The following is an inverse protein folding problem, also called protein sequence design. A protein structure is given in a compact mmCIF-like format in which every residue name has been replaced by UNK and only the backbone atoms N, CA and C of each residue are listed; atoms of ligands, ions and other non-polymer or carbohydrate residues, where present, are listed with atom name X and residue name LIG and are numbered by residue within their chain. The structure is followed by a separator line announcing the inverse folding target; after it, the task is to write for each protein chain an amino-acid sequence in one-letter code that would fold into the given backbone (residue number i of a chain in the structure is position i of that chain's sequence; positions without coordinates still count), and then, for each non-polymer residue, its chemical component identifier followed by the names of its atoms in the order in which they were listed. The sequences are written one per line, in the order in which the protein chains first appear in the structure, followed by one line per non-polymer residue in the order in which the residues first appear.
data_IF_687435736178
#
_entry.id   IF_687435736178
#
_cell.length_a   1.000
_cell.length_b   1.000
_cell.length_c   1.000
_cell.angle_alpha   90.00
_cell.angle_beta   90.00
_cell.angle_gamma   90.00
#
_symmetry.space_group_name_H-M   'P 1'
#
loop_
_entity.id
_entity.type
_entity.pdbx_description
1 polymer ?
#
# COMPACT_ATOMS: atom_id res chain seq x y z
N UNK A 1 3.16 6.59 0.65
CA UNK A 1 2.36 6.86 1.93
C UNK A 1 1.47 5.86 2.01
N UNK A 2 1.14 5.25 2.92
CA UNK A 2 0.15 4.18 3.26
C UNK A 2 -1.60 4.45 2.88
N UNK A 3 -2.12 4.11 2.83
CA UNK A 3 -3.58 4.66 2.19
C UNK A 3 -4.45 5.00 3.54
N UNK A 4 -4.55 4.40 4.53
CA UNK A 4 -4.64 4.31 5.99
C UNK A 4 -4.53 5.57 6.90
N UNK A 5 -3.37 6.14 7.10
CA UNK A 5 -2.43 7.54 7.13
C UNK A 5 -3.27 8.75 5.87
N UNK A 6 -3.46 8.61 4.88
CA UNK A 6 -3.88 9.41 3.96
C UNK A 6 -5.12 10.06 4.40
N UNK A 7 -6.32 8.33 4.56
CA UNK A 7 -8.03 8.95 5.09
C UNK A 7 -7.34 10.00 6.21
N UNK A 8 -6.61 9.34 7.33
CA UNK A 8 -6.42 10.48 8.61
C UNK A 8 -6.52 11.91 8.24
N UNK A 9 -5.34 11.80 7.70
CA UNK A 9 -4.18 13.19 7.38
C UNK A 9 -5.33 14.08 6.60
N UNK A 10 -6.30 13.48 5.74
CA UNK A 10 -7.15 13.93 5.01
C UNK A 10 -8.31 14.73 5.86
N UNK A 11 -9.07 13.62 6.79
CA UNK A 11 -10.12 14.14 7.96
C UNK A 11 -9.63 15.42 8.87
N UNK A 12 -8.19 15.15 9.21
CA UNK A 12 -7.41 16.58 9.92
C UNK A 12 -7.65 17.73 9.11
N UNK A 13 -6.84 17.44 8.11
CA UNK A 13 -7.25 18.37 7.24
C UNK A 13 -8.67 18.85 6.50
N UNK A 14 -9.16 18.71 6.63
CA UNK A 14 -10.56 19.11 5.81
C UNK A 14 -11.50 19.47 7.14
N UNK A 15 -11.20 19.01 8.33
CA UNK A 15 -11.35 20.10 9.57
C UNK A 15 -10.85 21.34 9.81
N UNK A 16 -9.42 21.40 9.37
CA UNK A 16 -9.31 22.36 9.54
C UNK A 16 -9.28 23.34 8.68
N UNK A 17 -9.77 22.94 7.61
CA UNK A 17 -10.37 24.19 6.43
C UNK A 17 -11.66 23.77 6.30
N UNK A 18 -12.64 24.18 7.54
CA UNK A 18 -13.95 23.96 7.38
C UNK A 18 -14.98 23.10 6.12
N UNK A 19 -14.25 22.01 6.55
CA UNK A 19 -14.91 20.91 5.06
C UNK A 19 -14.45 21.13 3.80
N UNK A 20 -13.64 21.36 3.68
CA UNK A 20 -12.79 21.65 2.04
C UNK A 20 -12.74 20.20 1.33
N UNK A 21 -12.94 19.15 2.18
CA UNK A 21 -13.23 18.17 1.51
C UNK A 21 -14.49 17.16 1.94
N UNK A 22 -15.19 17.31 0.44
CA UNK A 22 -16.95 16.42 0.78
C UNK A 22 -16.65 14.97 1.69
N UNK A 23 -17.81 14.71 2.60
CA UNK A 23 -17.78 13.33 3.09
C UNK A 23 -17.93 12.25 2.12
N UNK A 24 -18.09 12.67 1.18
CA UNK A 24 -18.45 11.54 -0.22
C UNK A 24 -16.97 10.79 -0.30
N UNK A 25 -15.94 11.84 -0.16
CA UNK A 25 -14.67 11.67 -0.73
C UNK A 25 -13.85 10.38 0.49
N UNK A 26 -14.80 10.14 1.68
CA UNK A 26 -14.10 9.23 2.78
C UNK A 26 -15.17 7.71 2.89
N UNK A 27 -16.13 8.30 2.46
CA UNK A 27 -16.69 7.34 2.16
C UNK A 27 -17.17 6.48 0.90
N UNK A 28 -16.92 7.02 -0.15
CA UNK A 28 -16.70 6.09 -1.79
C UNK A 28 -15.76 5.25 -1.79
N UNK A 29 -15.48 3.74 -2.05
CA UNK A 29 -14.84 2.93 -2.17
C UNK A 29 -14.20 3.23 -2.82
N UNK A 30 -12.38 3.41 -2.96
CA UNK A 30 -11.01 3.38 -3.94
C UNK A 30 -11.69 2.55 -4.84
N UNK A 31 -10.98 2.97 -5.91
CA UNK A 31 -11.29 2.21 -7.20
C UNK A 31 -10.63 3.26 -8.24
N UNK A 32 -9.66 2.36 -9.68
CA UNK A 32 -8.85 2.69 -10.25
C UNK A 32 -9.85 3.16 -12.07
N UNK A 33 -11.18 3.08 -11.55
CA UNK A 33 -12.53 3.64 -12.48
C UNK A 33 -12.13 3.14 -13.73
N UNK A 34 -11.12 1.94 -13.99
CA UNK A 34 -10.87 1.27 -15.24
C UNK A 34 -12.54 0.53 -15.76
N UNK A 35 -13.28 0.15 -15.14
CA UNK A 35 -14.13 -1.04 -15.90
C UNK A 35 -15.60 -0.35 -14.55
N UNK A 36 -16.99 -0.46 -15.35
CA UNK A 36 -17.77 -0.46 -14.78
C UNK A 36 -17.95 -0.79 -13.07
N UNK A 37 -18.29 -0.03 -11.84
CA UNK A 37 -18.17 -1.05 -10.48
C UNK A 37 -17.38 -1.54 -10.06
N UNK A 38 -16.32 -1.19 -10.57
CA UNK A 38 -14.56 -2.06 -10.48
C UNK A 38 -14.44 -1.11 -8.78
N UNK A 39 -13.93 -1.89 -7.77
CA UNK A 39 -13.27 -1.55 -6.36
C UNK A 39 -11.87 -2.23 -6.41
N UNK A 40 -11.34 -1.41 -5.71
CA UNK A 40 -9.62 -2.02 -5.34
C UNK A 40 -10.06 -3.14 -4.50
N UNK A 41 -10.84 -3.23 -3.54
CA UNK A 41 -10.92 -4.46 -2.44
C UNK A 41 -11.64 -6.43 -4.42
N UNK A 42 -11.81 -5.97 -5.44
CA UNK A 42 -12.35 -6.65 -5.97
C UNK A 42 -10.55 -7.10 -6.54
N UNK A 43 -9.49 -7.34 -6.09
CA UNK A 43 -8.08 -7.67 -6.17
C UNK A 43 -7.33 -7.10 -5.45
N UNK A 44 -7.57 -6.56 -3.97
CA UNK A 44 -6.50 -6.57 -3.22
C UNK A 44 -7.27 -6.35 -1.74
N UNK A 45 -6.29 -7.26 -0.57
CA UNK A 45 -7.81 -6.98 0.77
C UNK A 45 -7.69 -5.49 0.87
N UNK A 46 -8.33 -5.39 2.13
CA UNK A 46 -9.06 -4.23 2.67
C UNK A 46 -7.28 -3.51 2.57
N UNK A 47 -7.51 -2.05 2.85
CA UNK A 47 -6.30 -1.08 3.14
C UNK A 47 -5.62 -1.12 4.78
N UNK A 48 -6.29 -1.56 5.58
CA UNK A 48 -5.83 -1.62 7.13
C UNK A 48 -4.53 -2.78 6.79
N UNK A 49 -5.46 -4.16 6.06
CA UNK A 49 -4.47 -5.61 6.13
C UNK A 49 -3.48 -5.29 5.21
N UNK A 50 -3.51 -4.34 3.94
CA UNK A 50 -2.26 -4.31 3.34
C UNK A 50 -1.38 -3.19 3.74
N UNK A 51 -1.83 -2.22 4.12
CA UNK A 51 -0.63 -1.19 5.34
C UNK A 51 0.05 -1.82 5.61
N UNK A 52 -0.39 -2.48 6.66
CA UNK A 52 0.25 -3.60 7.97
C UNK A 52 1.47 -4.82 6.88
N UNK A 53 1.05 -5.61 5.78
CA UNK A 53 1.84 -6.37 4.97
C UNK A 53 3.07 -5.29 4.71
N UNK A 54 2.28 -4.15 3.99
CA UNK A 54 3.30 -3.28 3.01
C UNK A 54 4.21 -2.28 4.48
N UNK A 55 4.16 -2.60 5.89
CA UNK A 55 4.98 -1.94 6.99
C UNK A 55 5.73 -2.78 7.23
N UNK A 56 5.21 -3.47 7.23
CA UNK A 56 6.16 -5.41 7.48
C UNK A 56 7.48 -5.48 6.82
N UNK A 57 6.58 -6.00 5.62
CA UNK A 57 7.78 -6.04 4.36
C UNK A 57 8.77 -5.21 3.91
N UNK A 58 8.44 -3.28 3.75
CA UNK A 58 9.62 -2.67 3.31
C UNK A 58 10.20 -1.89 4.71
N UNK A 59 9.40 -1.40 5.21
CA UNK A 59 9.92 -0.51 6.81
C UNK A 59 10.55 -1.37 7.93
N UNK A 60 9.48 -2.59 8.53
CA UNK A 60 10.73 -3.49 9.00
C UNK A 60 11.68 -4.95 8.79
N UNK A 61 11.35 -5.06 7.26
CA UNK A 61 12.16 -6.22 6.63
C UNK A 61 11.65 -7.21 7.34
N UNK A 62 10.76 -7.67 7.97
CA UNK A 62 10.23 -9.12 8.09
C UNK A 62 9.98 -10.02 6.86
N UNK A 63 10.23 -11.37 7.09
CA UNK A 63 9.67 -11.97 6.14
C UNK A 63 8.20 -12.41 5.80
N UNK A 64 7.32 -13.41 4.78
CA UNK A 64 6.04 -13.26 4.67
C UNK A 64 5.34 -14.04 6.03
N UNK A 65 6.21 -15.23 6.17
CA UNK A 65 5.55 -15.92 7.91
C UNK A 65 5.65 -15.21 9.09
N UNK A 66 6.89 -14.04 9.58
CA UNK A 66 6.70 -12.86 10.33
C UNK A 66 5.41 -12.08 10.39
N UNK A 67 5.19 -11.59 9.29
CA UNK A 67 3.67 -11.12 8.92
C UNK A 67 2.61 -11.89 9.11
N UNK A 68 2.63 -13.00 8.78
CA UNK A 68 1.54 -13.93 8.86
C UNK A 68 1.07 -13.92 10.43
N UNK A 69 2.20 -14.38 11.22
CA UNK A 69 2.28 -14.48 12.38
C UNK A 69 1.62 -13.43 13.22
N UNK A 70 2.24 -12.80 12.97
CA UNK A 70 2.22 -11.41 14.04
C UNK A 70 0.49 -10.62 13.65
N UNK A 71 0.04 -10.73 12.21
CA UNK A 71 -1.28 -10.24 12.27
C UNK A 71 -1.99 -11.30 12.14
N UNK A 72 -1.97 -12.69 12.48
CA UNK A 72 -2.70 -13.76 12.16
C UNK A 72 -3.65 -13.50 10.87
N UNK A 73 -2.83 -13.48 9.53
CA UNK A 73 -2.92 -13.35 8.17
C UNK A 73 -2.74 -14.35 7.55
N UNK A 74 -3.52 -15.42 6.33
CA UNK A 74 -3.35 -16.13 5.84
C UNK A 74 -1.94 -15.67 5.16
N UNK A 75 -0.93 -17.04 5.57
CA UNK A 75 0.16 -16.76 4.66
C UNK A 75 0.47 -16.76 2.86
N UNK A 76 -0.60 -17.08 2.34
CA UNK A 76 -0.61 -17.37 0.78
C UNK A 76 -1.15 -16.14 0.97
N UNK A 77 -2.34 -15.40 1.13
CA UNK A 77 -2.32 -14.21 1.39
C UNK A 77 -1.13 -12.81 1.28
N UNK A 78 -0.25 -12.94 2.22
CA UNK A 78 0.69 -12.31 2.55
C UNK A 78 1.64 -12.90 1.33
N UNK A 79 2.36 -13.70 0.79
CA UNK A 79 2.98 -14.13 -0.42
C UNK A 79 2.64 -13.59 -1.63
N UNK A 80 1.43 -13.70 -2.16
CA UNK A 80 0.52 -12.68 -3.15
C UNK A 80 0.61 -11.31 -2.52
N UNK A 81 0.10 -10.74 -1.87
CA UNK A 81 0.75 -9.19 -2.51
C UNK A 81 2.38 -8.77 -2.06
N UNK A 82 3.14 -9.47 -1.36
CA UNK A 82 4.42 -9.13 -1.34
C UNK A 82 4.78 -9.26 -2.84
N UNK A 83 4.62 -10.58 -3.71
CA UNK A 83 4.76 -10.43 -5.25
C UNK A 83 4.23 -10.03 -5.65
N UNK A 84 3.26 -9.08 -5.79
CA UNK A 84 2.65 -7.84 -6.36
C UNK A 84 3.68 -6.71 -6.10
N UNK A 85 4.24 -6.42 -5.15
CA UNK A 85 4.87 -5.23 -4.88
C UNK A 85 6.46 -5.78 -5.34
N UNK A 86 6.42 -6.66 -5.44
CA UNK A 86 7.88 -6.62 -6.05
C UNK A 86 7.70 -7.09 -7.83
N UNK A 87 7.00 -7.83 -8.48
CA UNK A 87 6.47 -7.32 -9.67
C UNK A 87 6.06 -6.13 -10.36
N UNK A 88 5.70 -5.34 -9.64
CA UNK A 88 5.08 -3.87 -9.82
C UNK A 88 6.80 -2.72 -9.29
N UNK A 89 7.53 -2.99 -9.28
CA UNK A 89 9.07 -2.60 -9.20
C UNK A 89 9.07 -1.57 -10.10
N UNK A 90 9.19 -2.09 -11.30
CA UNK A 90 9.28 -1.26 -12.82
C UNK A 90 8.24 -0.10 -12.73
N UNK A 91 7.02 -0.50 -12.14
CA UNK A 91 6.22 1.31 -12.54
C UNK A 91 6.55 1.72 -11.66
N UNK A 92 6.89 1.50 -10.32
CA UNK A 92 7.76 2.47 -9.19
C UNK A 92 9.09 3.51 -9.65
N UNK A 93 9.66 2.69 -10.47
CA UNK A 93 11.01 3.12 -10.58
C UNK A 93 10.80 4.37 -11.73
N UNK A 94 9.59 4.18 -12.92
CA UNK A 94 9.21 4.78 -13.53
C UNK A 94 8.15 6.00 -13.20
N UNK A 95 7.81 5.82 -11.74
CA UNK A 95 7.10 7.24 -11.35
C UNK A 95 8.02 8.45 -11.07
N UNK A 96 7.15 9.64 -10.86
CA UNK A 96 7.95 10.69 -10.36
C UNK A 96 8.80 10.56 -9.21
N UNK A 97 9.98 11.13 -8.63
CA UNK A 97 10.40 11.15 -7.34
C UNK A 97 9.28 11.95 -6.42
N UNK A 98 9.20 10.64 -5.52
CA UNK A 98 8.51 11.33 -4.23
C UNK A 98 8.98 11.94 -2.80
N UNK A 99 8.36 12.44 -1.92
CA UNK A 99 8.83 12.62 -1.00
C UNK A 99 8.94 11.31 0.27
N UNK A 100 10.07 10.71 0.78
CA UNK A 100 10.44 9.80 1.82
C UNK A 100 9.65 10.62 3.00
N UNK A 101 8.36 9.81 3.60
CA UNK A 101 7.78 10.20 5.03
C UNK A 101 7.98 9.21 5.95
N UNK A 102 8.05 7.93 5.31
CA UNK A 102 8.56 6.50 6.12
C UNK A 102 10.18 6.40 6.65
N UNK A 103 10.60 5.80 7.54
CA UNK A 103 12.16 5.13 8.10
C UNK A 103 12.66 4.55 6.48
N UNK A 104 11.43 3.81 6.33
CA UNK A 104 12.04 3.39 5.02
C UNK A 104 11.20 3.42 3.83
N UNK A 105 11.64 3.93 2.22
CA UNK A 105 10.47 3.81 1.19
C UNK A 105 10.94 3.22 -0.01
N UNK A 106 10.24 3.03 -1.07
CA UNK A 106 10.45 2.09 -1.75
C UNK A 106 11.30 3.06 -2.62
N UNK A 107 12.48 2.39 -3.52
CA UNK A 107 13.79 3.59 -3.85
C UNK A 107 14.92 4.19 -3.10
N UNK A 108 14.92 4.67 -2.00
CA UNK A 108 15.70 5.36 -0.95
C UNK A 108 15.17 4.34 0.19
N UNK A 109 16.10 2.99 0.34
CA UNK A 109 16.07 2.46 1.62
C UNK A 109 15.80 0.95 0.74
N UNK A 110 15.05 0.30 -0.17
CA UNK A 110 14.89 -0.46 -0.61
C UNK A 110 14.90 -0.57 -2.48
N UNK A 111 16.50 -0.94 -2.52
CA UNK A 111 16.53 -1.69 -4.24
C UNK A 111 16.60 -2.68 -4.65
N UNK A 112 15.41 -3.46 -5.20
CA UNK A 112 15.00 -4.03 -5.70
C UNK A 112 15.49 -4.03 -6.96
N UNK A 113 16.27 -5.34 -7.66
CA UNK A 113 16.21 -5.68 -9.09
C UNK A 113 15.31 -5.49 -10.04
N UNK A 114 14.93 -5.07 -11.25
CA UNK A 114 13.61 -5.17 -12.11
C UNK A 114 13.56 -6.72 -12.66
N UNK A 115 15.01 -6.51 -13.35
CA UNK A 115 15.14 -7.95 -14.21
C UNK A 115 15.42 -9.35 -13.26
N UNK A 116 15.46 -9.63 -12.00
CA UNK A 116 15.85 -10.41 -11.25
C UNK A 116 14.40 -10.95 -10.95
N UNK A 117 13.94 -11.95 -11.60
CA UNK A 117 12.56 -12.79 -11.57
C UNK A 117 12.19 -13.57 -10.02
N UNK A 118 13.12 -13.16 -9.04
CA UNK A 118 13.15 -13.88 -7.88
C UNK A 118 11.80 -13.68 -7.47
N UNK A 119 11.06 -14.86 -6.87
CA UNK A 119 10.27 -14.87 -5.94
C UNK A 119 10.25 -15.99 -4.96
N UNK A 120 10.66 -15.45 -3.41
CA UNK A 120 10.32 -16.30 -2.27
C UNK A 120 8.80 -16.95 -2.40
#
# INVERSE_FOLDING_TARGET
VPKTPVYELSRIGSQRHHGAIPESVFTKPPSAELRPDQKDSDSLPEYDILDKILKGYVEDLQTPDEIAEEHSLDIALVRNIINKVDRNEYKRQQAAPGLKVTTKAFGIGRRYPIAQRFSE
#
